data_IF_486918907877
#
_entry.id   IF_486918907877
#
_cell.length_a   1.000
_cell.length_b   1.000
_cell.length_c   1.000
_cell.angle_alpha   90.00
_cell.angle_beta   90.00
_cell.angle_gamma   90.00
#
_symmetry.space_group_name_H-M   'P 1'
#
loop_
_entity.id
_entity.type
_entity.pdbx_description
1 polymer ?
#
# COMPACT_ATOMS: atom_id res chain seq x y z
N UNK A 1 -1.68 -30.53 11.07
CA UNK A 1 -3.02 -30.05 10.17
C UNK A 1 -2.70 -29.41 9.31
N UNK A 2 -2.81 -29.80 7.36
CA UNK A 2 -2.64 -29.87 6.71
C UNK A 2 -3.20 -28.48 6.24
N UNK A 3 -2.60 -27.36 6.18
CA UNK A 3 -3.26 -26.16 5.31
C UNK A 3 -3.28 -26.70 4.45
N UNK A 4 -4.96 -26.43 3.75
CA UNK A 4 -5.22 -26.49 2.58
C UNK A 4 -4.14 -26.09 1.06
N UNK A 5 -3.38 -26.60 0.30
CA UNK A 5 -2.77 -26.16 -0.75
C UNK A 5 -3.05 -24.46 -1.19
N UNK A 6 -4.63 -24.86 -1.69
CA UNK A 6 -5.36 -23.31 -1.86
C UNK A 6 -4.89 -22.24 -1.59
N UNK A 7 -5.30 -22.44 0.12
CA UNK A 7 -4.56 -21.53 1.04
C UNK A 7 -3.77 -20.93 0.82
N UNK A 8 -2.74 -21.63 1.30
CA UNK A 8 -1.22 -22.25 1.40
C UNK A 8 -0.60 -20.69 -0.56
N UNK A 9 -0.93 -21.37 -1.53
CA UNK A 9 -0.87 -20.61 -2.98
C UNK A 9 -1.71 -19.30 -2.37
N UNK A 10 -2.43 -19.22 -2.41
CA UNK A 10 -3.38 -17.83 -2.21
C UNK A 10 -2.68 -16.35 -1.44
N UNK A 11 -2.75 -17.08 -0.07
CA UNK A 11 -1.68 -16.27 0.81
C UNK A 11 -0.49 -15.53 0.35
N UNK A 12 0.27 -16.64 -0.14
CA UNK A 12 1.79 -16.46 -0.74
C UNK A 12 1.41 -15.40 -2.00
N UNK A 13 0.14 -15.72 -2.91
CA UNK A 13 0.19 -14.84 -4.21
C UNK A 13 -0.36 -13.39 -3.34
N UNK A 14 -1.19 -13.24 -2.57
CA UNK A 14 -1.61 -11.91 -1.42
C UNK A 14 -0.09 -11.49 -0.92
N UNK A 15 0.73 -12.06 -0.47
CA UNK A 15 2.00 -11.51 0.05
C UNK A 15 3.00 -11.11 -0.98
N UNK A 16 3.10 -11.61 -1.79
CA UNK A 16 3.89 -10.65 -2.99
C UNK A 16 3.21 -10.07 -4.07
N UNK A 17 2.26 -9.76 -4.25
CA UNK A 17 1.11 -8.65 -4.51
C UNK A 17 1.85 -7.65 -3.17
N UNK A 18 1.80 -7.65 -2.06
CA UNK A 18 2.23 -6.61 -1.11
C UNK A 18 3.98 -6.42 -1.25
N UNK A 19 4.27 -7.48 -1.58
CA UNK A 19 5.65 -7.37 -1.75
C UNK A 19 6.55 -6.32 -2.86
N UNK A 20 5.88 -6.65 -3.63
CA UNK A 20 6.41 -5.96 -5.46
C UNK A 20 5.18 -4.55 -5.48
N UNK A 21 3.99 -4.20 -4.63
CA UNK A 21 3.09 -3.17 -4.76
C UNK A 21 3.84 -1.60 -4.72
N UNK A 22 4.89 -1.21 -4.17
CA UNK A 22 5.17 0.00 -4.51
C UNK A 22 6.65 -0.13 -5.39
N UNK A 23 6.37 -1.01 -6.45
CA UNK A 23 7.61 -0.61 -6.91
C UNK A 23 7.36 -0.02 -8.78
N UNK A 24 6.07 -0.31 -8.83
CA UNK A 24 5.77 1.08 -10.01
C UNK A 24 5.36 2.48 -9.33
N UNK A 25 5.71 3.00 -8.09
CA UNK A 25 5.62 3.86 -7.87
C UNK A 25 7.10 4.40 -7.75
N UNK A 26 7.67 3.77 -7.23
CA UNK A 26 9.08 3.90 -7.21
C UNK A 26 9.78 4.36 -8.48
N UNK A 27 9.42 3.40 -9.43
CA UNK A 27 9.62 3.72 -10.84
C UNK A 27 8.99 4.85 -11.80
N UNK A 28 7.76 5.53 -11.46
CA UNK A 28 7.25 6.38 -11.65
C UNK A 28 8.20 7.74 -10.94
N UNK A 29 8.20 8.14 -9.91
CA UNK A 29 8.80 8.62 -9.12
C UNK A 29 10.14 8.93 -9.58
N UNK A 30 11.02 8.13 -10.25
CA UNK A 30 12.18 8.11 -10.75
C UNK A 30 12.47 8.55 -12.20
N UNK A 31 11.01 7.99 -12.95
CA UNK A 31 11.37 8.79 -14.62
C UNK A 31 10.62 10.29 -14.54
N UNK A 32 9.72 10.72 -13.60
CA UNK A 32 9.41 11.44 -13.20
C UNK A 32 10.21 13.10 -13.02
N UNK A 33 11.17 12.58 -12.08
CA UNK A 33 11.79 13.38 -11.18
C UNK A 33 10.98 14.44 -10.18
N UNK A 34 10.11 13.98 -10.19
CA UNK A 34 9.21 14.58 -9.04
C UNK A 34 8.24 13.82 -8.46
N UNK A 35 7.54 14.28 -7.25
CA UNK A 35 6.86 13.06 -6.15
C UNK A 35 5.22 14.25 -6.15
N UNK A 36 5.05 15.01 -6.83
CA UNK A 36 3.90 16.23 -6.74
C UNK A 36 2.34 15.03 -6.57
N UNK A 37 1.70 15.08 -5.42
CA UNK A 37 0.51 14.07 -5.29
C UNK A 37 1.22 13.14 -4.75
N UNK A 38 2.10 12.59 -4.33
CA UNK A 38 2.22 11.87 -3.89
C UNK A 38 2.45 11.68 -2.25
N UNK A 39 1.85 11.11 -1.09
CA UNK A 39 1.50 11.60 0.37
C UNK A 39 2.83 11.07 0.96
N UNK A 40 3.31 11.69 1.13
CA UNK A 40 4.61 11.47 2.65
C UNK A 40 4.24 10.58 3.12
N UNK A 41 3.30 11.57 3.96
CA UNK A 41 2.89 10.94 5.33
C UNK A 41 2.82 9.30 5.72
N UNK A 42 1.68 9.21 4.19
CA UNK A 42 1.07 7.70 4.07
C UNK A 42 2.25 6.61 4.07
N UNK A 43 3.71 7.10 3.40
CA UNK A 43 5.06 6.50 3.36
C UNK A 43 5.56 6.05 4.47
N UNK A 44 5.36 7.09 4.99
CA UNK A 44 6.31 6.83 6.18
C UNK A 44 5.14 6.00 7.77
N UNK A 45 3.66 6.01 7.46
CA UNK A 45 3.02 5.59 8.57
C UNK A 45 3.07 3.95 8.19
N UNK A 46 2.91 3.39 6.21
CA UNK A 46 3.43 2.36 6.19
C UNK A 46 5.18 1.63 6.52
N UNK A 47 5.98 2.33 6.62
CA UNK A 47 7.37 1.94 6.91
C UNK A 47 7.14 1.53 8.70
N UNK A 48 6.48 2.27 9.12
CA UNK A 48 6.31 2.40 10.61
C UNK A 48 4.88 1.31 10.67
N UNK A 49 3.76 1.06 10.35
CA UNK A 49 3.24 -0.54 10.35
C UNK A 49 4.30 -1.86 9.72
N UNK A 50 5.38 -2.07 8.99
CA UNK A 50 5.66 -2.81 8.97
C UNK A 50 6.43 -3.61 9.82
N UNK A 51 6.44 -2.54 11.25
CA UNK A 51 7.03 -3.41 12.55
C UNK A 51 6.79 -3.95 13.05
N UNK A 52 5.15 -3.87 13.76
CA UNK A 52 4.58 -4.19 14.09
C UNK A 52 3.78 -5.74 13.32
N UNK A 53 3.90 -5.45 12.05
CA UNK A 53 3.37 -6.57 11.34
C UNK A 53 4.61 -7.38 11.28
N UNK A 54 5.69 -7.32 11.30
CA UNK A 54 6.76 -8.40 11.06
C UNK A 54 6.37 -8.78 12.08
N UNK A 55 6.30 -8.43 13.43
CA UNK A 55 6.46 -8.85 14.60
C UNK A 55 5.64 -9.59 14.82
N UNK A 56 4.28 -9.59 14.40
CA UNK A 56 3.14 -10.23 14.48
C UNK A 56 3.66 -11.39 13.87
N UNK A 57 3.70 -11.17 12.37
CA UNK A 57 3.68 -12.54 11.58
C UNK A 57 4.90 -13.39 11.93
N UNK A 58 6.35 -12.68 12.95
CA UNK A 58 7.31 -13.78 13.10
C UNK A 58 6.76 -14.50 14.59
N UNK A 59 5.98 -14.02 15.66
CA UNK A 59 5.58 -14.32 16.63
C UNK A 59 4.50 -15.30 16.09
N UNK A 60 3.42 -15.06 15.72
CA UNK A 60 2.58 -16.28 15.03
C UNK A 60 2.90 -17.53 14.05
N UNK A 61 3.96 -17.09 13.72
CA UNK A 61 4.80 -18.15 13.11
C UNK A 61 3.97 -18.96 11.43
N UNK A 62 3.99 -17.58 10.65
CA UNK A 62 3.05 -17.39 9.32
C UNK A 62 4.60 -17.90 8.51
N UNK A 63 3.66 -18.73 7.13
CA UNK A 63 4.61 -19.02 6.12
C UNK A 63 6.14 -17.84 5.59
N UNK A 64 7.34 -18.13 5.40
CA UNK A 64 8.07 -17.50 4.99
C UNK A 64 7.71 -16.69 4.20
N UNK A 65 6.84 -16.10 3.24
CA UNK A 65 6.54 -15.31 2.10
C UNK A 65 5.44 -14.26 3.22
N UNK A 66 5.03 -14.65 4.47
CA UNK A 66 4.22 -13.18 5.10
C UNK A 66 5.52 -12.71 6.15
N UNK A 67 6.12 -13.39 6.35
CA UNK A 67 7.83 -13.35 7.26
C UNK A 67 8.48 -12.35 6.70
N UNK A 68 8.66 -12.73 5.17
CA UNK A 68 9.39 -11.26 4.21
C UNK A 68 8.78 -10.04 3.55
N UNK A 69 7.97 -10.35 3.29
CA UNK A 69 6.44 -9.18 2.93
C UNK A 69 6.66 -8.13 4.26
N UNK A 70 6.50 -8.07 5.43
CA UNK A 70 6.53 -6.80 5.90
C UNK A 70 7.77 -6.07 6.12
N UNK A 71 8.95 -6.72 5.70
CA UNK A 71 10.00 -6.17 5.64
C UNK A 71 10.38 -5.33 3.89
N UNK A 72 10.05 -6.37 3.08
CA UNK A 72 9.84 -5.61 1.79
C UNK A 72 8.84 -4.11 2.40
N UNK A 73 7.82 -4.26 2.36
CA UNK A 73 6.96 -3.42 2.81
C UNK A 73 7.31 -1.84 3.30
N UNK A 74 8.49 -2.34 4.82
CA UNK A 74 9.40 -0.97 5.21
C UNK A 74 10.28 -0.70 4.83
N UNK A 75 10.69 -1.12 4.08
CA UNK A 75 12.11 -0.78 3.03
C UNK A 75 11.92 -0.31 1.79
N UNK A 76 10.39 -0.42 1.28
CA UNK A 76 9.83 0.34 -0.19
C UNK A 76 9.46 1.25 0.43
N UNK A 77 8.71 1.25 1.54
CA UNK A 77 8.03 2.42 1.80
C UNK A 77 9.44 3.76 2.11
N UNK A 78 10.43 2.84 2.74
CA UNK A 78 11.40 4.01 3.32
C UNK A 78 12.11 4.61 1.91
N UNK A 79 12.29 3.78 1.24
CA UNK A 79 13.04 4.06 -0.21
C UNK A 79 11.80 5.13 -1.04
N UNK A 80 10.12 5.24 -1.07
CA UNK A 80 9.61 6.11 -1.21
C UNK A 80 9.14 6.89 -0.92
N UNK A 81 9.47 7.23 0.60
CA UNK A 81 9.42 8.75 1.39
C UNK A 81 10.43 9.18 1.36
N UNK A 82 12.01 8.29 0.81
CA UNK A 82 12.91 9.19 0.52
C UNK A 82 13.63 9.95 -0.81
N UNK A 83 12.40 9.45 -1.83
CA UNK A 83 12.62 9.71 -2.95
C UNK A 83 11.63 10.99 -2.85
N UNK A 84 10.39 11.08 -2.01
CA UNK A 84 9.83 12.27 -1.87
C UNK A 84 10.67 13.58 -1.04
N UNK A 85 10.95 13.43 -0.09
CA UNK A 85 12.33 14.36 0.48
C UNK A 85 12.75 14.45 -0.57
N UNK A 86 13.62 13.96 -1.38
CA UNK A 86 14.83 13.69 -2.59
C UNK A 86 14.33 15.01 -3.39
N UNK A 87 13.14 14.81 -4.32
CA UNK A 87 12.57 15.46 -5.16
C UNK A 87 11.56 16.43 -4.94
N UNK A 88 10.72 16.43 -4.15
CA UNK A 88 10.10 17.65 -3.57
C UNK A 88 10.43 18.51 -2.43
N UNK A 89 11.59 18.08 -1.71
CA UNK A 89 12.40 18.76 -0.55
C UNK A 89 13.48 19.01 -0.78
N UNK A 90 13.79 18.43 -2.12
CA UNK A 90 15.55 19.31 -2.82
C UNK A 90 16.41 18.54 -1.69
N UNK A 91 16.24 17.70 -0.94
CA UNK A 91 17.48 16.69 -0.12
C UNK A 91 18.16 16.33 -1.00
N UNK A 92 19.80 15.93 -0.54
CA UNK A 92 20.83 15.84 -1.16
C UNK A 92 20.65 14.31 -0.88
N UNK A 93 20.75 13.68 -2.04
CA UNK A 93 21.00 12.34 -1.93
C UNK A 93 21.64 11.24 -1.19
N UNK A 94 22.69 11.84 -0.10
CA UNK A 94 23.61 11.58 0.80
C UNK A 94 22.71 11.42 2.05
N UNK A 95 22.00 12.52 2.53
CA UNK A 95 21.33 13.02 3.40
C UNK A 95 19.82 11.89 3.25
N UNK A 96 19.27 11.65 2.48
CA UNK A 96 17.79 11.02 2.23
C UNK A 96 18.34 9.54 2.56
N UNK A 97 19.71 9.25 1.86
CA UNK A 97 20.26 7.71 2.32
C UNK A 97 20.74 7.31 3.63
N UNK A 98 21.16 8.47 4.30
CA UNK A 98 21.33 8.08 5.73
C UNK A 98 20.14 8.38 6.50
N UNK A 99 19.60 9.26 6.47
CA UNK A 99 18.59 9.23 7.67
C UNK A 99 17.00 8.19 7.22
N UNK A 100 16.65 7.65 5.84
CA UNK A 100 16.01 6.40 5.61
C UNK A 100 16.51 5.37 6.18
N UNK A 101 17.94 5.01 5.67
CA UNK A 101 19.20 3.60 6.52
C UNK A 101 18.93 4.00 7.94
N UNK A 102 19.46 4.71 8.70
CA UNK A 102 18.93 5.10 10.28
C UNK A 102 17.76 5.08 10.33
N UNK A 103 16.82 4.94 10.05
CA UNK A 103 15.44 4.64 10.37
C UNK A 103 14.97 3.10 10.05
N UNK A 104 15.70 2.80 9.33
CA UNK A 104 15.36 1.74 8.86
C UNK A 104 16.17 0.81 10.08
N UNK A 105 17.46 0.71 10.60
CA UNK A 105 18.06 0.25 11.71
C UNK A 105 17.47 0.68 13.19
N UNK A 106 17.14 1.17 13.15
CA UNK A 106 15.73 1.52 14.30
C UNK A 106 14.72 1.21 14.31
N UNK A 107 13.91 1.08 13.25
CA UNK A 107 13.04 -0.04 12.94
C UNK A 107 13.39 -1.95 12.97
N UNK A 108 14.44 -1.86 12.33
CA UNK A 108 14.78 -3.58 12.92
C UNK A 108 15.11 -3.76 14.49
N UNK A 109 15.79 -2.95 15.12
CA UNK A 109 16.01 -2.92 16.20
C UNK A 109 14.49 -3.36 17.19
N UNK A 110 13.65 -2.47 16.47
CA UNK A 110 12.54 -2.09 17.19
C UNK A 110 11.36 -3.56 16.98
N UNK A 111 11.90 -4.28 15.88
CA UNK A 111 10.98 -5.34 15.59
C UNK A 111 11.82 -6.52 16.55
N UNK A 112 12.98 -6.52 16.35
CA UNK A 112 13.40 -7.34 17.10
C UNK A 112 13.28 -7.60 18.74
N UNK A 113 12.98 -6.15 19.22
CA UNK A 113 12.68 -6.17 20.49
C UNK A 113 11.18 -6.91 20.83
N UNK A 114 10.59 -6.20 19.98
CA UNK A 114 9.27 -7.02 19.74
C UNK A 114 8.72 -8.03 19.93
N UNK A 115 9.79 -9.02 18.77
CA UNK A 115 9.44 -10.19 18.52
C UNK A 115 10.15 -10.93 19.83
N UNK A 116 10.86 -10.74 20.65
CA UNK A 116 11.71 -11.00 21.35
C UNK A 116 10.48 -10.65 22.74
N UNK A 117 10.16 -9.62 23.12
CA UNK A 117 9.07 -9.34 24.26
C UNK A 117 7.97 -10.31 23.54
N UNK A 118 7.65 -10.53 22.79
CA UNK A 118 5.92 -11.04 22.57
C UNK A 118 6.54 -12.82 22.72
N UNK A 119 7.56 -13.15 21.84
CA UNK A 119 8.06 -14.62 22.53
C UNK A 119 7.83 -14.97 23.91
N UNK A 120 8.82 -13.73 24.84
CA UNK A 120 8.63 -14.50 25.75
C UNK A 120 6.84 -14.36 27.29
N UNK A 121 6.27 -13.58 26.25
CA UNK A 121 5.17 -13.43 26.89
C UNK A 121 4.10 -14.56 26.62
N UNK A 122 3.84 -14.93 24.97
CA UNK A 122 3.51 -16.41 24.75
C UNK A 122 3.92 -17.66 25.93
N UNK A 123 5.37 -17.59 26.10
CA UNK A 123 6.05 -18.31 26.84
C UNK A 123 4.88 -18.48 28.54
N UNK A 124 4.10 -17.60 28.39
CA UNK A 124 3.43 -16.95 29.69
C UNK A 124 2.19 -17.08 29.25
N UNK A 125 1.48 -18.07 28.21
CA UNK A 125 0.44 -17.80 27.68
C UNK A 125 -0.57 -16.67 27.46
N UNK A 126 0.10 -15.43 27.16
CA UNK A 126 -0.13 -14.46 26.93
C UNK A 126 -0.43 -13.89 25.48
N UNK A 127 -1.62 -13.98 24.97
CA UNK A 127 -1.78 -14.13 23.57
C UNK A 127 -1.95 -12.73 23.01
N UNK A 128 -2.95 -11.46 24.15
CA UNK A 128 -2.96 -10.73 23.53
C UNK A 128 -1.88 -9.24 22.85
N UNK A 129 -0.79 -9.96 23.27
CA UNK A 129 0.24 -8.65 22.77
C UNK A 129 0.69 -9.09 21.38
N UNK A 130 0.39 -10.30 20.98
CA UNK A 130 0.86 -10.30 19.54
C UNK A 130 -0.71 -10.07 18.76
N UNK A 131 -1.74 -9.85 19.13
CA UNK A 131 -3.04 -9.42 18.32
C UNK A 131 -3.29 -7.98 18.67
N UNK A 132 -2.54 -7.33 19.45
CA UNK A 132 -2.49 -6.21 19.33
C UNK A 132 -1.69 -5.30 18.45
N UNK A 133 -0.41 -5.77 18.04
CA UNK A 133 0.79 -6.11 17.07
C UNK A 133 0.02 -6.04 15.63
N UNK A 134 -0.62 -7.16 15.41
CA UNK A 134 -1.79 -7.40 14.28
C UNK A 134 -2.45 -5.76 14.30
N UNK A 135 -3.49 -5.56 15.43
CA UNK A 135 -4.60 -4.51 14.69
C UNK A 135 -3.78 -3.24 14.82
N UNK A 136 -2.54 -3.34 15.63
CA UNK A 136 -1.67 -1.55 15.67
C UNK A 136 -1.04 -1.89 13.95
N UNK A 137 -0.69 -2.59 12.99
CA UNK A 137 -0.62 -2.53 12.31
C UNK A 137 -1.45 -2.28 10.70
N UNK A 138 -2.33 -3.03 11.26
CA UNK A 138 -3.97 -2.65 10.19
C UNK A 138 -4.28 -1.20 10.27
N UNK A 139 -4.17 -0.78 11.69
CA UNK A 139 -4.48 0.54 11.90
C UNK A 139 -3.69 1.80 11.30
N UNK A 140 -2.24 1.48 11.42
CA UNK A 140 -1.23 1.99 10.91
C UNK A 140 -1.18 2.41 9.03
N UNK A 141 -1.49 1.27 8.69
CA UNK A 141 -2.07 1.07 7.45
C UNK A 141 -2.96 1.44 6.65
N UNK A 142 -4.52 1.64 7.46
CA UNK A 142 -5.45 2.48 6.94
C UNK A 142 -4.99 3.96 7.11
N UNK A 143 -4.47 4.27 8.48
CA UNK A 143 -3.94 5.56 8.39
C UNK A 143 -3.64 6.41 7.27
N UNK A 144 -2.34 5.51 6.65
CA UNK A 144 -1.76 5.75 5.73
C UNK A 144 -2.67 6.53 4.25
N UNK A 145 -3.82 5.51 4.36
CA UNK A 145 -4.40 5.37 2.82
C UNK A 145 -5.79 6.23 3.20
N UNK A 146 -5.96 6.70 4.81
CA UNK A 146 -6.75 7.60 5.14
C UNK A 146 -6.23 8.83 4.78
N UNK A 147 -4.93 9.15 5.13
CA UNK A 147 -4.24 10.52 4.75
C UNK A 147 -4.04 10.67 3.33
N UNK A 148 -3.77 9.73 2.32
CA UNK A 148 -4.26 10.39 1.25
C UNK A 148 -5.42 10.57 0.69
N UNK A 149 -6.81 10.16 1.18
CA UNK A 149 -8.27 10.08 0.78
C UNK A 149 -8.61 11.58 1.74
N UNK A 150 -7.83 12.35 2.95
CA UNK A 150 -7.73 13.79 2.52
C UNK A 150 -6.90 14.53 1.61
N UNK A 151 -5.63 14.17 1.09
CA UNK A 151 -5.22 14.54 0.10
C UNK A 151 -6.57 14.87 -1.52
N UNK A 152 -7.15 13.72 -1.74
CA UNK A 152 -7.88 13.40 -2.25
C UNK A 152 -9.08 14.59 -2.32
N UNK A 153 -9.59 14.62 -0.53
CA UNK A 153 -10.26 15.67 -0.48
C UNK A 153 -10.10 16.95 -0.77
N UNK A 154 -9.14 17.23 -0.51
CA UNK A 154 -8.91 18.57 0.09
C UNK A 154 -8.40 19.46 -1.73
N UNK A 155 -7.75 18.41 -2.34
CA UNK A 155 -7.34 18.94 -3.70
C UNK A 155 -8.29 18.30 -5.08
N UNK A 156 -9.44 17.51 -4.53
CA UNK A 156 -10.81 17.32 -5.48
C UNK A 156 -10.44 16.63 -6.61
N UNK A 157 -9.37 15.54 -6.76
CA UNK A 157 -8.63 14.93 -7.46
C UNK A 157 -7.55 13.76 -7.00
N UNK A 158 -6.92 12.85 -7.40
CA UNK A 158 -6.25 11.33 -7.20
C UNK A 158 -5.48 12.34 -7.84
N UNK A 159 -4.28 12.53 -7.43
CA UNK A 159 -2.44 12.95 -8.31
C UNK A 159 -1.53 11.78 -7.26
N UNK A 160 -0.67 11.95 -8.09
CA UNK A 160 0.46 11.30 -7.73
C UNK A 160 0.68 9.76 -7.02
N UNK A 161 0.11 9.14 -6.67
CA UNK A 161 -0.54 7.65 -6.90
C UNK A 161 -0.31 6.82 -8.14
N UNK A 162 0.35 5.63 -8.21
CA UNK A 162 0.47 4.68 -9.46
C UNK A 162 -1.18 3.96 -9.08
N UNK A 163 -2.21 3.90 -10.47
CA UNK A 163 -2.95 2.49 -10.28
C UNK A 163 -2.59 1.57 -10.09
N UNK A 164 -1.48 1.49 -10.82
CA UNK A 164 -0.88 0.32 -11.18
C UNK A 164 -0.61 -0.28 -9.70
N UNK A 165 -0.15 0.27 -8.52
CA UNK A 165 0.41 0.27 -7.27
C UNK A 165 -0.94 0.15 -6.56
N UNK A 166 -1.95 1.25 -6.33
CA UNK A 166 -3.06 0.39 -6.42
C UNK A 166 -3.89 -0.45 -6.57
N UNK A 167 -3.68 -1.68 -7.89
CA UNK A 167 -4.37 -2.52 -8.10
C UNK A 167 -3.70 -3.73 -7.94
N UNK A 168 -2.50 -3.52 -7.60
CA UNK A 168 -1.30 -5.02 -7.09
C UNK A 168 -1.82 -4.66 -5.70
N UNK A 169 -2.26 -3.63 -5.00
CA UNK A 169 -2.17 -3.78 -3.50
C UNK A 169 -3.74 -4.31 -2.84
N UNK A 170 -4.35 -3.94 -3.85
CA UNK A 170 -5.84 -4.38 -3.98
C UNK A 170 -5.53 -6.08 -4.45
N UNK A 171 -4.97 -6.66 -4.96
CA UNK A 171 -5.14 -7.79 -5.13
C UNK A 171 -4.59 -8.21 -4.58
N UNK A 172 -3.32 -7.91 -3.61
CA UNK A 172 -2.95 -8.58 -2.37
C UNK A 172 -4.11 -8.81 -1.13
N UNK A 173 -4.56 -8.08 -1.25
CA UNK A 173 -5.98 -8.14 -0.13
C UNK A 173 -6.98 -9.06 -0.61
N UNK A 174 -7.30 -9.27 -2.12
CA UNK A 174 -8.31 -10.03 -2.39
C UNK A 174 -7.68 -11.28 -2.39
N UNK A 175 -6.61 -11.42 -2.80
CA UNK A 175 -5.84 -13.28 -2.49
C UNK A 175 -5.85 -13.50 -1.59
N UNK A 176 -5.65 -12.60 -0.54
CA UNK A 176 -5.08 -12.69 1.00
C UNK A 176 -6.66 -13.15 1.98
N UNK A 177 -7.73 -12.39 1.23
CA UNK A 177 -9.11 -13.31 1.85
C UNK A 177 -9.67 -13.80 0.85
N UNK A 178 -9.35 -14.37 -0.21
CA UNK A 178 -9.87 -15.98 -0.50
C UNK A 178 -8.64 -16.95 0.26
N UNK A 179 -7.75 -16.73 0.75
CA UNK A 179 -7.13 -17.89 1.42
C UNK A 179 -7.89 -18.09 2.68
N UNK A 180 -8.11 -16.89 3.42
CA UNK A 180 -8.42 -17.59 4.59
C UNK A 180 -10.12 -18.34 4.64
N UNK A 181 -10.88 -18.43 3.75
CA UNK A 181 -12.06 -18.94 3.37
C UNK A 181 -11.27 -20.41 3.05
N UNK A 182 -10.22 -20.96 2.36
CA UNK A 182 -9.60 -21.95 2.69
C UNK A 182 -8.83 -22.81 3.51
N UNK A 183 -8.98 -21.89 4.83
CA UNK A 183 -8.13 -22.23 5.99
C UNK A 183 -9.05 -23.23 6.75
N UNK A 184 -8.42 -24.10 7.81
CA UNK A 184 -9.33 -25.07 8.91
C UNK A 184 -9.81 -24.39 9.76
N UNK A 185 -9.50 -22.91 10.00
CA UNK A 185 -9.96 -22.16 11.24
C UNK A 185 -10.33 -20.81 10.51
N UNK A 186 -11.15 -20.39 11.09
CA UNK A 186 -11.87 -18.93 10.57
C UNK A 186 -11.24 -17.77 11.66
N UNK A 187 -9.75 -17.58 10.61
CA UNK A 187 -9.31 -16.21 11.14
C UNK A 187 -10.05 -14.92 10.95
N UNK A 188 -11.19 -14.40 11.94
CA UNK A 188 -11.53 -13.37 11.92
C UNK A 188 -10.96 -12.00 11.72
N UNK A 189 -9.47 -12.27 12.78
CA UNK A 189 -8.54 -10.60 12.46
C UNK A 189 -7.81 -10.61 11.32
N UNK A 190 -7.47 -11.66 10.60
CA UNK A 190 -7.26 -11.74 9.25
C UNK A 190 -8.51 -10.83 8.11
N UNK A 191 -9.23 -11.53 8.35
CA UNK A 191 -10.23 -11.25 7.93
C UNK A 191 -10.58 -9.85 7.72
N UNK A 192 -11.01 -9.33 8.90
CA UNK A 192 -10.96 -7.73 9.20
C UNK A 192 -9.96 -6.87 8.88
N UNK A 193 -8.38 -7.26 8.93
CA UNK A 193 -7.82 -6.68 8.52
C UNK A 193 -7.57 -6.77 7.00
N UNK A 194 -7.88 -7.59 6.20
CA UNK A 194 -7.88 -8.06 4.34
C UNK A 194 -8.46 -7.14 3.73
N UNK A 195 -9.96 -7.34 4.65
CA UNK A 195 -11.17 -6.35 4.12
C UNK A 195 -11.45 -4.95 4.36
N UNK A 196 -10.70 -4.42 5.39
CA UNK A 196 -10.53 -3.25 6.00
C UNK A 196 -9.54 -2.41 4.86
N UNK A 197 -8.16 -3.04 4.13
CA UNK A 197 -7.80 -2.53 3.43
C UNK A 197 -7.98 -2.34 2.00
N UNK A 198 -8.74 -3.59 1.68
CA UNK A 198 -9.69 -3.82 -0.03
C UNK A 198 -10.43 -2.39 0.02
N UNK A 199 -11.50 -2.52 1.25
CA UNK A 199 -12.36 -1.57 1.00
C UNK A 199 -11.42 -0.07 0.83
N UNK A 200 -10.80 0.67 1.55
CA UNK A 200 -10.32 1.54 1.14
C UNK A 200 -9.54 1.64 -0.18
N UNK A 201 -8.59 0.54 -0.91
CA UNK A 201 -8.81 0.56 -2.04
C UNK A 201 -9.91 0.75 -2.95
N UNK A 202 -10.60 0.15 -3.01
CA UNK A 202 -11.87 -0.11 -3.59
C UNK A 202 -12.34 2.00 -3.49
N UNK A 203 -12.63 2.46 -2.35
CA UNK A 203 -12.66 3.90 -2.63
C UNK A 203 -12.02 4.65 -2.78
N UNK A 204 -10.38 4.17 -2.88
CA UNK A 204 -9.62 5.38 -3.52
C UNK A 204 -9.47 4.98 -5.57
N UNK A 205 -9.87 4.12 -5.87
CA UNK A 205 -10.48 3.73 -7.43
C UNK A 205 -11.55 4.86 -7.84
N UNK A 206 -12.43 4.36 -6.95
CA UNK A 206 -13.91 4.93 -7.49
C UNK A 206 -13.90 6.44 -7.04
N UNK A 207 -12.56 7.31 -6.23
CA UNK A 207 -12.50 8.41 -6.17
C UNK A 207 -11.14 8.71 -7.84
N UNK A 208 -10.77 7.89 -8.46
CA UNK A 208 -10.01 7.96 -9.04
C UNK A 208 -10.99 7.88 -10.57
N UNK A 209 -11.81 7.26 -10.66
CA UNK A 209 -12.52 7.21 -11.52
C UNK A 209 -13.38 8.21 -11.44
N UNK A 210 -14.22 8.62 -10.30
CA UNK A 210 -14.85 9.81 -10.29
C UNK A 210 -13.90 11.13 -10.83
N UNK A 211 -13.12 11.60 -10.00
CA UNK A 211 -12.34 13.19 -10.34
C UNK A 211 -11.59 13.22 -11.50
N UNK A 212 -10.63 11.89 -12.24
CA UNK A 212 -10.17 11.83 -12.95
C UNK A 212 -10.40 11.35 -14.31
N UNK A 213 -11.25 10.01 -14.27
CA UNK A 213 -11.48 9.53 -15.39
C UNK A 213 -12.49 10.40 -16.45
N UNK A 214 -13.52 10.83 -15.31
CA UNK A 214 -15.03 11.03 -15.82
C UNK A 214 -14.30 12.47 -16.45
N UNK A 215 -13.64 13.86 -16.22
CA UNK A 215 -13.58 14.80 -16.70
C UNK A 215 -13.13 14.47 -18.20
N UNK A 216 -11.65 13.32 -17.70
CA UNK A 216 -11.08 13.56 -19.20
C UNK A 216 -12.08 12.90 -20.51
N UNK A 217 -12.74 11.70 -20.42
CA UNK A 217 -13.91 11.26 -21.03
C UNK A 217 -14.64 12.54 -21.42
N UNK A 218 -15.14 13.52 -20.42
CA UNK A 218 -15.78 14.26 -21.41
C UNK A 218 -15.12 15.89 -22.13
N UNK A 219 -14.07 15.87 -21.61
CA UNK A 219 -12.99 16.16 -22.54
C UNK A 219 -12.85 16.02 -24.26
N UNK A 220 -12.61 14.65 -23.86
CA UNK A 220 -12.46 14.20 -25.03
C UNK A 220 -13.06 13.72 -25.94
N UNK A 221 -14.62 13.65 -25.60
CA UNK A 221 -15.93 13.74 -26.05
C UNK A 221 -16.26 14.76 -26.57
N UNK A 222 -16.00 15.94 -25.96
CA UNK A 222 -16.08 17.29 -26.31
C UNK A 222 -15.12 17.97 -27.57
N UNK A 223 -13.73 17.38 -27.60
CA UNK A 223 -13.00 17.68 -28.63
C UNK A 223 -13.39 16.98 -30.19
N UNK A 224 -13.78 15.87 -29.87
CA UNK A 224 -14.28 14.54 -30.88
C UNK A 224 -15.84 15.56 -31.66
N UNK A 225 -16.50 16.32 -30.49
CA UNK A 225 -17.41 17.17 -31.39
C UNK A 225 -17.08 18.25 -31.77
N UNK A 226 -15.94 19.33 -31.18
CA UNK A 226 -15.72 20.49 -31.96
C UNK A 226 -14.78 19.80 -33.37
N UNK A 227 -14.20 19.00 -33.03
CA UNK A 227 -13.50 18.61 -34.60
C UNK A 227 -14.71 18.29 -35.64
N UNK A 228 -15.62 17.59 -34.94
CA UNK A 228 -16.35 17.07 -36.05
C UNK A 228 -17.24 18.45 -36.87
N UNK A 229 -17.68 19.43 -35.88
CA UNK A 229 -18.17 20.73 -36.83
C UNK A 229 -17.47 21.53 -36.87
N UNK A 230 -16.00 21.67 -37.20
CA UNK A 230 -15.53 22.40 -37.96
C UNK A 230 -15.47 21.90 -39.77
N UNK A 231 -15.26 20.62 -39.86
CA UNK A 231 -15.19 19.40 -40.63
C UNK A 231 -16.71 19.58 -41.47
N UNK A 232 -17.80 19.44 -40.81
CA UNK A 232 -18.81 19.89 -41.80
C UNK A 232 -19.40 21.38 -41.55
N UNK A 233 -18.51 22.22 -41.32
CA UNK A 233 -18.47 23.21 -41.40
C UNK A 233 -17.73 23.69 -42.54
N UNK A 234 -16.32 22.99 -42.90
CA UNK A 234 -15.79 23.25 -44.08
C UNK A 234 -15.96 22.69 -45.30
N UNK A 235 -17.18 21.69 -45.48
CA UNK A 235 -17.52 20.88 -46.45
C UNK A 235 -18.63 21.76 -47.18
N UNK A 236 -19.25 22.80 -46.37
CA UNK A 236 -20.57 23.97 -46.92
C UNK A 236 -19.84 24.85 -47.45
N UNK A 237 -18.73 25.54 -47.62
CA UNK A 237 -18.12 26.63 -47.68
C UNK A 237 -17.45 25.83 -49.07
N UNK A 238 -17.62 24.69 -50.29
CA UNK A 238 -17.40 24.34 -51.19
C UNK A 238 -18.64 24.33 -52.11
#
# INVERSE_FOLDING_TARGET
>A
MDIPIAANVLGTLGAVCWSIQLIPQIIINYNRHHTIGLQRSMMLLWACAGVPLGAFNIASGFNVALLVQPQILTILSLVTWGQCLYYSEGWSLKKCVLVTGGLGIVFGGIEVAFVAGLKAGQRRDLEWPVILMGVLSAVLLSAGVLRHYYDIYVHRTVRGISFIFVGIDAAGDVFSLVSVFFQPHFDILGIVIYASEFILWCGVFACGGYFNLLPWIKRRIQKRRENKGEVGMELKMW
#
